data_IF_767829166467
#
_entry.id   IF_767829166467
#
_cell.length_a   1.000
_cell.length_b   1.000
_cell.length_c   1.000
_cell.angle_alpha   90.00
_cell.angle_beta   90.00
_cell.angle_gamma   90.00
#
_symmetry.space_group_name_H-M   'P 1'
#
loop_
_entity.id
_entity.type
_entity.pdbx_description
1 polymer ?
#
# COMPACT_ATOMS: atom_id res chain seq x y z
N UNK A 1 -19.55 3.74 -5.30
CA UNK A 1 -18.42 4.49 -4.22
C UNK A 1 -17.43 5.02 -6.04
N UNK A 2 -17.40 6.13 -5.27
CA UNK A 2 -16.74 6.76 -6.00
C UNK A 2 -14.69 6.36 -5.51
N UNK A 3 -13.49 6.87 -6.47
CA UNK A 3 -12.64 6.44 -6.21
C UNK A 3 -11.80 6.93 -5.01
N UNK A 4 -12.58 8.00 -4.89
CA UNK A 4 -12.13 8.84 -3.34
C UNK A 4 -12.61 8.46 -2.63
N UNK A 5 -14.20 7.40 -2.54
CA UNK A 5 -14.53 7.05 -0.96
C UNK A 5 -13.84 5.78 -1.03
N UNK A 6 -13.50 5.38 -2.43
CA UNK A 6 -12.85 4.43 -2.10
C UNK A 6 -11.43 4.31 -1.27
N UNK A 7 -10.33 5.69 -1.95
CA UNK A 7 -9.38 6.06 -0.73
C UNK A 7 -9.77 5.92 0.61
N UNK A 8 -10.48 7.06 0.76
CA UNK A 8 -11.28 7.14 2.38
C UNK A 8 -11.11 5.66 3.03
N UNK A 9 -12.41 4.81 2.59
CA UNK A 9 -12.55 3.64 3.09
C UNK A 9 -11.64 2.44 3.39
N UNK A 10 -10.78 2.71 2.46
CA UNK A 10 -9.43 1.21 2.22
C UNK A 10 -8.59 1.77 2.89
N UNK A 11 -7.84 3.43 3.28
CA UNK A 11 -6.62 3.57 3.91
C UNK A 11 -7.04 4.71 4.61
N UNK A 12 -8.11 4.34 5.73
CA UNK A 12 -8.48 5.16 6.95
C UNK A 12 -7.31 6.25 7.42
N UNK A 13 -6.46 5.18 7.89
CA UNK A 13 -4.94 5.74 8.94
C UNK A 13 -3.89 6.33 7.92
N UNK A 14 -4.47 6.40 6.65
CA UNK A 14 -3.13 7.18 5.89
C UNK A 14 -2.45 5.84 5.39
N UNK A 15 -1.85 4.71 5.72
CA UNK A 15 -0.91 4.04 6.06
C UNK A 15 -1.21 2.74 5.59
N UNK A 16 -0.63 1.85 5.04
CA UNK A 16 -0.50 0.84 4.36
C UNK A 16 0.59 -0.31 4.74
N UNK A 17 0.39 -1.16 5.04
CA UNK A 17 1.25 -2.26 6.01
C UNK A 17 1.40 -3.22 4.79
N UNK A 18 3.20 -3.05 3.83
CA UNK A 18 3.29 -3.35 2.86
C UNK A 18 4.18 -4.75 3.14
N UNK A 19 3.17 -6.24 3.01
CA UNK A 19 3.88 -7.55 3.57
C UNK A 19 4.75 -8.20 1.96
N UNK A 20 6.08 -7.99 2.15
CA UNK A 20 6.77 -8.99 1.46
C UNK A 20 8.18 -9.93 2.28
N UNK A 21 7.53 -10.90 1.86
CA UNK A 21 8.82 -12.23 3.05
C UNK A 21 8.48 -13.37 2.21
N UNK A 22 9.95 -14.04 2.37
CA UNK A 22 10.04 -15.60 1.71
C UNK A 22 9.43 -16.63 1.81
N UNK A 23 8.65 -16.68 3.27
CA UNK A 23 7.81 -17.65 4.25
C UNK A 23 6.23 -17.01 3.91
N UNK A 24 5.64 -17.81 3.63
CA UNK A 24 3.79 -17.71 3.43
C UNK A 24 3.37 -17.59 5.04
N UNK A 25 3.88 -18.52 5.69
CA UNK A 25 2.90 -18.60 7.09
C UNK A 25 3.42 -17.53 8.28
N UNK A 26 4.66 -16.71 8.22
CA UNK A 26 5.73 -15.83 8.58
C UNK A 26 4.78 -14.75 8.19
N UNK A 27 4.60 -14.64 6.80
CA UNK A 27 4.02 -13.64 6.06
C UNK A 27 2.55 -12.95 7.05
N UNK A 28 2.01 -14.63 6.60
CA UNK A 28 0.39 -14.32 7.17
C UNK A 28 0.33 -13.19 8.88
N UNK A 29 1.40 -14.12 9.77
CA UNK A 29 1.36 -13.48 10.79
C UNK A 29 1.93 -11.93 11.30
N UNK A 30 2.69 -11.99 10.51
CA UNK A 30 3.30 -10.11 10.32
C UNK A 30 2.00 -9.36 9.62
N UNK A 31 1.52 -10.06 8.98
CA UNK A 31 0.42 -9.15 8.23
C UNK A 31 -1.04 -9.24 8.94
N UNK A 32 -1.17 -10.13 9.90
CA UNK A 32 -2.60 -10.60 10.97
C UNK A 32 -1.74 -9.69 12.47
N UNK A 33 -0.53 -9.07 12.48
CA UNK A 33 0.09 -8.52 13.71
C UNK A 33 -0.27 -6.88 13.22
N UNK A 34 -0.26 -6.34 11.96
CA UNK A 34 -0.70 -5.20 11.20
C UNK A 34 -1.85 -4.86 11.19
N UNK A 35 -2.50 -5.78 10.83
CA UNK A 35 -4.24 -5.52 10.77
C UNK A 35 -4.48 -5.34 12.81
N UNK A 36 -4.06 -6.23 13.52
CA UNK A 36 -4.68 -6.04 15.12
C UNK A 36 -3.84 -4.80 15.45
N UNK A 37 -2.92 -4.17 15.45
CA UNK A 37 -2.69 -3.14 15.73
C UNK A 37 -3.21 -1.76 15.00
N UNK A 38 -4.41 -1.74 13.86
CA UNK A 38 -5.19 -0.92 13.56
C UNK A 38 -4.82 -0.39 12.45
N UNK A 39 -3.64 -0.61 11.63
CA UNK A 39 -3.10 -0.07 10.79
C UNK A 39 -4.36 -0.05 9.43
N UNK A 40 -5.31 -0.50 9.51
CA UNK A 40 -6.80 -0.50 8.57
C UNK A 40 -5.86 -0.74 7.10
N UNK A 41 -5.56 -1.06 6.31
CA UNK A 41 -4.73 -1.58 5.07
C UNK A 41 -3.72 -2.21 5.12
N UNK A 42 -3.52 -3.63 4.90
CA UNK A 42 -2.61 -4.48 4.06
C UNK A 42 -2.29 -4.56 2.63
N UNK A 43 -1.04 -4.48 2.58
CA UNK A 43 -0.79 -4.73 0.99
C UNK A 43 -0.06 -6.03 1.18
N UNK A 44 -0.35 -7.38 0.65
CA UNK A 44 0.74 -8.76 0.34
C UNK A 44 1.29 -8.61 -1.30
N UNK A 45 2.40 -8.96 -1.45
CA UNK A 45 2.90 -8.74 -2.98
C UNK A 45 2.85 -9.93 -2.74
N UNK A 46 2.61 -10.33 -4.70
CA UNK A 46 2.24 -11.28 -5.26
C UNK A 46 3.66 -12.41 -5.05
N UNK A 47 5.16 -12.12 -4.96
CA UNK A 47 6.02 -12.40 -4.64
C UNK A 47 6.03 -13.43 -3.42
N UNK A 48 4.73 -13.05 -2.46
CA UNK A 48 5.04 -13.85 -1.25
C UNK A 48 4.26 -15.44 -1.25
N UNK A 49 5.34 -16.29 -0.55
CA UNK A 49 4.41 -17.81 -1.05
C UNK A 49 3.60 -17.62 -0.58
N UNK A 50 2.55 -18.29 -1.07
CA UNK A 50 0.70 -18.12 -1.21
C UNK A 50 -0.18 -16.88 -0.60
N UNK A 51 0.52 -15.85 -1.38
CA UNK A 51 0.23 -14.41 -0.73
C UNK A 51 -1.41 -14.19 -0.98
N UNK A 52 -2.11 -14.64 -2.35
CA UNK A 52 -3.60 -14.74 -2.82
C UNK A 52 -3.97 -15.88 -1.63
N UNK A 53 -3.44 -16.59 -0.64
CA UNK A 53 -4.23 -17.50 0.22
C UNK A 53 -4.20 -16.65 1.74
N UNK A 54 -3.05 -15.82 1.49
CA UNK A 54 -2.78 -15.03 2.72
C UNK A 54 -3.52 -14.13 2.83
N UNK A 55 -4.06 -13.26 1.52
CA UNK A 55 -5.13 -12.18 1.62
C UNK A 55 -6.83 -12.94 2.05
N UNK A 56 -6.69 -14.02 1.53
CA UNK A 56 -8.03 -14.83 1.40
C UNK A 56 -8.64 -15.52 3.05
N UNK A 57 -7.53 -15.59 3.94
CA UNK A 57 -7.37 -15.46 5.21
C UNK A 57 -7.77 -14.61 6.05
N UNK A 58 -6.79 -13.91 5.96
CA UNK A 58 -7.07 -12.43 6.27
C UNK A 58 -8.66 -11.69 5.97
N UNK A 59 -9.03 -11.80 4.35
CA UNK A 59 -10.23 -11.31 4.55
C UNK A 59 -11.57 -11.84 5.62
N UNK A 60 -11.49 -13.14 5.33
CA UNK A 60 -12.16 -13.84 6.20
C UNK A 60 -12.29 -13.33 7.64
N UNK A 61 -10.77 -13.14 8.14
CA UNK A 61 -10.69 -13.30 10.27
C UNK A 61 -11.35 -11.75 10.01
N UNK A 62 -10.56 -10.24 9.18
CA UNK A 62 -10.87 -9.10 9.43
C UNK A 62 -12.15 -8.90 8.95
N UNK A 63 -12.40 -9.39 7.84
CA UNK A 63 -14.20 -8.26 7.40
C UNK A 63 -14.01 -7.11 6.53
N UNK A 64 -14.16 -6.34 7.58
CA UNK A 64 -14.74 -4.79 7.27
C UNK A 64 -13.77 -3.60 8.51
N UNK A 65 -12.94 -4.78 8.94
CA UNK A 65 -12.37 -3.79 10.25
C UNK A 65 -10.80 -3.77 10.06
N UNK A 66 -10.05 -4.03 8.55
CA UNK A 66 -8.73 -4.07 7.89
C UNK A 66 -8.74 -4.34 6.12
N UNK A 67 -8.84 -3.75 5.65
CA UNK A 67 -8.96 -4.03 4.01
C UNK A 67 -7.68 -4.42 3.56
N UNK A 68 -7.39 -5.65 2.40
CA UNK A 68 -6.37 -6.53 1.90
C UNK A 68 -6.14 -5.98 0.67
N UNK A 69 -5.26 -5.37 0.36
CA UNK A 69 -4.71 -5.34 -0.88
C UNK A 69 -3.83 -6.47 -2.01
N UNK A 70 -3.51 -6.41 -3.14
CA UNK A 70 -2.46 -6.82 -3.82
C UNK A 70 -1.61 -6.73 -4.41
N UNK A 71 -0.35 -6.72 -4.01
CA UNK A 71 0.69 -6.20 -4.13
C UNK A 71 1.64 -6.86 -4.97
N UNK A 72 2.25 -5.46 -5.83
CA UNK A 72 3.30 -6.31 -7.39
C UNK A 72 2.83 -7.18 -7.86
N UNK A 73 1.61 -6.74 -8.48
CA UNK A 73 0.77 -7.46 -9.59
C UNK A 73 1.11 -6.98 -10.47
N UNK A 74 1.58 -7.28 -11.82
CA UNK A 74 2.45 -7.07 -13.27
C UNK A 74 1.75 -8.06 -14.48
N UNK A 75 0.83 -8.62 -14.20
CA UNK A 75 -0.40 -8.92 -15.22
C UNK A 75 -1.08 -9.14 -14.79
N UNK A 76 -2.61 -9.25 -15.50
CA UNK A 76 -3.86 -9.85 -15.78
C UNK A 76 -4.23 -10.96 -15.14
N UNK A 77 -3.58 -11.76 -15.25
CA UNK A 77 -4.03 -13.27 -14.54
C UNK A 77 -3.39 -12.71 -12.75
N UNK A 78 -2.45 -12.03 -12.68
CA UNK A 78 -2.60 -11.86 -11.20
C UNK A 78 -3.14 -10.99 -10.69
N UNK A 79 -4.00 -9.83 -11.38
CA UNK A 79 -4.77 -9.22 -10.68
C UNK A 79 -6.21 -10.28 -10.71
N UNK A 80 -6.50 -10.54 -11.37
CA UNK A 80 -7.99 -11.21 -11.47
C UNK A 80 -7.37 -12.65 -9.88
N UNK A 81 -6.58 -13.34 -10.09
CA UNK A 81 -6.43 -13.84 -9.24
C UNK A 81 -5.91 -13.40 -7.35
N UNK A 82 -5.21 -12.25 -7.54
CA UNK A 82 -5.76 -11.32 -6.20
C UNK A 82 -7.10 -10.79 -6.46
N UNK A 83 -8.05 -10.17 -6.78
CA UNK A 83 -9.64 -9.75 -7.13
C UNK A 83 -10.09 -10.89 -6.21
N UNK A 84 -9.92 -12.63 -7.08
CA UNK A 84 -10.67 -13.59 -6.71
C UNK A 84 -10.52 -14.01 -4.96
N UNK A 85 -9.42 -13.96 -5.06
CA UNK A 85 -9.19 -14.13 -3.27
C UNK A 85 -9.85 -13.30 -2.44
N UNK A 86 -10.52 -12.27 -2.86
CA UNK A 86 -11.13 -11.29 -1.97
C UNK A 86 -10.19 -10.02 -2.16
N UNK A 87 -8.72 -9.37 -2.98
CA UNK A 87 -8.12 -8.16 -2.70
C UNK A 87 -9.06 -7.30 -3.00
N UNK A 88 -9.48 -5.64 -2.32
CA UNK A 88 -10.40 -4.79 -2.48
C UNK A 88 -9.33 -3.69 -3.36
N UNK A 89 -7.90 -3.83 -3.46
CA UNK A 89 -7.60 -2.74 -4.29
C UNK A 89 -5.99 -4.02 -5.06
N UNK A 90 -5.47 -3.23 -6.10
CA UNK A 90 -4.31 -3.93 -6.45
C UNK A 90 -3.55 -2.46 -6.49
N UNK A 91 -2.20 -2.92 -6.54
CA UNK A 91 -1.03 -2.22 -6.41
C UNK A 91 0.01 -2.90 -7.54
N UNK A 92 -0.02 -1.67 -8.12
CA UNK A 92 1.29 -2.38 -9.35
C UNK A 92 2.93 -1.77 -9.62
N UNK A 93 3.95 -2.11 -9.56
CA UNK A 93 5.16 -1.06 -9.50
C UNK A 93 5.59 -0.51 -10.12
N UNK A 94 5.36 -0.77 -11.29
CA UNK A 94 4.96 0.39 -12.90
C UNK A 94 3.68 0.46 -13.21
N UNK A 95 4.03 1.35 -14.60
CA UNK A 95 2.47 1.36 -15.41
C UNK A 95 2.36 -0.09 -16.09
N UNK A 96 0.93 -0.73 -15.96
CA UNK A 96 0.75 -2.10 -16.24
C UNK A 96 -0.84 -1.71 -17.03
N UNK A 97 -1.13 -1.55 -17.90
CA UNK A 97 -2.55 -1.10 -18.97
C UNK A 97 -3.08 -2.33 -18.40
N UNK A 98 -3.14 -3.23 -18.63
CA UNK A 98 -3.49 -5.02 -18.58
C UNK A 98 -4.36 -5.09 -17.46
N UNK A 99 -3.22 -4.30 -16.18
CA UNK A 99 -4.02 -4.66 -14.68
C UNK A 99 -4.83 -3.11 -14.45
N UNK A 100 -4.79 -2.35 -15.51
CA UNK A 100 -5.83 -1.31 -15.19
C UNK A 100 -6.84 -1.34 -15.77
N UNK A 101 -7.08 -2.19 -17.08
CA UNK A 101 -8.66 -3.38 -17.46
C UNK A 101 -9.53 -3.63 -16.46
N UNK A 102 -8.48 -4.86 -15.86
CA UNK A 102 -9.09 -5.70 -14.99
C UNK A 102 -9.08 -4.92 -14.12
N UNK A 103 -8.76 -4.09 -13.27
CA UNK A 103 -9.31 -3.39 -12.07
C UNK A 103 -10.91 -2.46 -12.19
N UNK A 104 -10.68 -2.34 -13.51
CA UNK A 104 -12.21 -1.04 -14.35
C UNK A 104 -13.02 -1.86 -14.73
N UNK A 105 -12.63 -3.15 -14.76
CA UNK A 105 -14.23 -4.10 -14.98
C UNK A 105 -14.34 -4.73 -13.80
N UNK A 106 -13.25 -4.71 -12.48
CA UNK A 106 -13.81 -5.30 -11.55
C UNK A 106 -14.48 -4.14 -10.67
N UNK A 107 -14.37 -3.14 -11.11
CA UNK A 107 -14.53 -1.53 -10.68
C UNK A 107 -13.52 -1.62 -8.80
N UNK A 108 -12.36 -2.12 -8.87
CA UNK A 108 -11.43 -2.17 -7.97
C UNK A 108 -10.64 -0.86 -8.10
N UNK A 109 -10.20 -0.43 -7.28
CA UNK A 109 -9.21 0.22 -6.58
C UNK A 109 -7.65 0.15 -7.08
N UNK A 110 -7.29 0.96 -8.52
CA UNK A 110 -6.07 0.49 -8.82
C UNK A 110 -5.31 1.75 -8.16
N UNK A 111 -3.98 1.63 -7.73
CA UNK A 111 -3.11 2.10 -7.19
C UNK A 111 -1.44 1.47 -8.16
N UNK A 112 -1.37 2.45 -8.90
CA UNK A 112 -0.58 2.17 -10.31
C UNK A 112 1.11 3.04 -10.16
N UNK A 113 1.76 1.98 -9.97
CA UNK A 113 3.46 2.24 -9.69
C UNK A 113 3.74 3.64 -11.36
N UNK A 114 4.13 4.41 -10.84
CA UNK A 114 5.32 5.72 -11.51
C UNK A 114 6.49 6.17 -10.80
N UNK A 115 7.01 6.99 -11.61
CA UNK A 115 8.36 7.22 -10.59
C UNK A 115 8.96 8.82 -11.30
N UNK A 116 8.12 9.24 -12.51
CA UNK A 116 8.34 10.58 -13.37
C UNK A 116 7.18 11.27 -13.71
N UNK A 117 6.74 12.63 -13.24
CA UNK A 117 5.82 13.43 -14.01
C UNK A 117 4.73 13.04 -15.08
N UNK A 118 6.09 12.26 -16.18
CA UNK A 118 5.19 12.02 -17.44
C UNK A 118 4.34 10.43 -17.10
N UNK A 119 5.10 9.58 -16.24
CA UNK A 119 4.39 8.50 -15.74
C UNK A 119 3.33 8.78 -14.55
N UNK A 120 3.35 9.45 -14.08
CA UNK A 120 2.24 10.22 -12.82
C UNK A 120 1.23 10.19 -14.13
N UNK A 121 1.19 10.93 -14.94
CA UNK A 121 0.18 11.59 -15.58
C UNK A 121 -0.55 9.88 -16.44
N UNK A 122 0.41 9.71 -17.30
CA UNK A 122 0.08 8.31 -17.84
C UNK A 122 -0.93 7.53 -16.81
N UNK A 123 -0.58 7.07 -15.49
CA UNK A 123 -0.85 6.38 -15.11
C UNK A 123 -2.31 6.78 -14.47
N UNK A 124 -2.75 8.19 -14.63
CA UNK A 124 -3.79 9.13 -14.25
C UNK A 124 -4.92 8.57 -15.47
N UNK A 125 -3.96 8.70 -16.34
CA UNK A 125 -5.06 7.97 -18.01
C UNK A 125 -5.29 6.90 -18.30
N UNK A 126 -4.62 5.95 -17.55
CA UNK A 126 -5.07 4.76 -17.55
C UNK A 126 -5.95 4.24 -16.17
N UNK A 127 -6.40 5.29 -15.28
CA UNK A 127 -8.01 5.34 -14.92
C UNK A 127 -7.13 5.04 -12.98
N UNK A 128 -5.79 5.19 -12.99
CA UNK A 128 -5.49 4.96 -11.24
C UNK A 128 -5.92 5.74 -10.20
N UNK A 129 -6.61 5.15 -8.95
CA UNK A 129 -7.30 5.92 -7.97
C UNK A 129 -6.36 6.71 -7.40
N UNK A 130 -5.13 6.35 -7.32
CA UNK A 130 -3.97 6.09 -6.51
C UNK A 130 -2.55 6.20 -7.41
N UNK A 131 -1.30 7.07 -7.53
CA UNK A 131 -0.04 6.95 -8.01
C UNK A 131 0.52 6.51 -7.04
N UNK A 132 1.06 5.39 -6.86
CA UNK A 132 2.67 5.04 -5.97
C UNK A 132 3.44 5.23 -6.52
N UNK A 133 4.09 6.48 -6.02
CA UNK A 133 5.59 7.09 -6.23
C UNK A 133 6.71 6.20 -5.48
N UNK A 134 7.51 5.29 -6.35
CA UNK A 134 8.27 4.30 -6.38
C UNK A 134 9.35 4.05 -7.08
N UNK A 135 10.83 4.03 -6.25
CA UNK A 135 10.99 4.27 -4.85
C UNK A 135 10.96 5.61 -4.25
N UNK A 136 10.68 5.79 -3.80
CA UNK A 136 9.77 7.44 -3.41
C UNK A 136 11.21 7.89 -2.91
N UNK A 137 12.01 7.25 -1.63
CA UNK A 137 13.34 8.11 -0.79
C UNK A 137 14.10 8.17 -1.86
N UNK A 138 14.61 7.34 -2.40
CA UNK A 138 15.93 7.34 -3.88
C UNK A 138 15.57 8.55 -4.68
N UNK A 139 14.39 8.69 -4.80
CA UNK A 139 14.07 9.92 -5.64
C UNK A 139 13.86 11.02 -4.91
N UNK A 140 14.23 10.96 -3.75
CA UNK A 140 14.64 12.67 -2.85
C UNK A 140 13.54 12.60 -1.83
N UNK A 141 12.61 11.62 -1.52
CA UNK A 141 11.94 12.10 -0.57
C UNK A 141 11.01 13.17 -0.85
N UNK A 142 10.28 13.90 0.35
CA UNK A 142 9.25 14.53 0.76
C UNK A 142 9.51 15.64 -0.58
N UNK A 143 10.68 16.27 -0.43
CA UNK A 143 11.23 17.07 -1.24
C UNK A 143 10.79 17.22 -3.16
N UNK A 144 11.00 15.76 -3.59
CA UNK A 144 10.36 15.35 -4.64
C UNK A 144 9.02 15.31 -4.86
N UNK A 145 8.18 15.05 -4.04
CA UNK A 145 6.97 14.63 -3.80
C UNK A 145 6.59 16.09 -4.28
N UNK A 146 6.44 17.31 -3.38
CA UNK A 146 6.34 18.67 -3.08
C UNK A 146 6.72 19.56 -4.57
N UNK A 147 7.86 19.18 -5.10
CA UNK A 147 8.43 19.26 -6.47
C UNK A 147 7.22 19.40 -7.61
N UNK A 148 6.74 17.82 -7.20
CA UNK A 148 6.00 17.43 -8.74
C UNK A 148 4.57 17.38 -8.58
N UNK A 149 3.97 17.99 -7.01
CA UNK A 149 2.83 18.45 -6.74
C UNK A 149 2.35 20.02 -7.36
N UNK A 150 3.88 20.70 -7.40
CA UNK A 150 3.75 22.21 -8.17
C UNK A 150 2.83 22.06 -9.75
N UNK A 151 3.60 21.40 -10.61
CA UNK A 151 2.07 21.38 -11.44
C UNK A 151 0.86 20.09 -11.42
N UNK A 152 1.08 18.73 -10.28
CA UNK A 152 -0.12 18.46 -10.69
C UNK A 152 -0.79 18.05 -9.13
N UNK A 153 -1.23 18.87 -8.50
CA UNK A 153 -1.52 19.09 -7.11
C UNK A 153 -2.37 18.39 -6.88
N UNK A 154 -3.67 18.02 -8.25
CA UNK A 154 -4.68 17.35 -7.92
C UNK A 154 -4.38 15.88 -8.03
N UNK A 155 -3.59 15.35 -8.38
CA UNK A 155 -3.44 14.31 -8.11
C UNK A 155 -3.15 13.26 -6.74
N UNK A 156 -3.95 12.09 -6.82
CA UNK A 156 -4.00 11.32 -5.19
C UNK A 156 -2.76 10.29 -5.22
N UNK A 157 -1.58 10.93 -4.42
CA UNK A 157 -0.25 10.31 -4.42
C UNK A 157 -0.03 9.16 -3.20
N UNK A 158 0.41 8.18 -3.76
CA UNK A 158 0.52 7.14 -2.39
C UNK A 158 2.41 6.66 -2.65
N UNK A 159 3.06 6.92 -1.28
CA UNK A 159 4.61 6.79 -1.25
C UNK A 159 5.03 5.49 -0.90
N UNK A 160 5.75 4.65 -1.51
CA UNK A 160 6.44 3.84 -0.49
C UNK A 160 7.91 3.54 -1.51
N UNK A 161 8.64 2.57 -0.90
CA UNK A 161 9.58 2.09 -1.09
C UNK A 161 11.00 2.92 -0.33
N UNK A 162 11.47 2.24 0.73
CA UNK A 162 12.83 2.66 1.48
C UNK A 162 11.97 4.04 2.78
N UNK A 163 10.59 3.73 2.48
CA UNK A 163 10.11 5.05 3.54
C UNK A 163 10.24 4.44 4.96
N UNK A 164 10.79 5.02 5.54
CA UNK A 164 10.69 4.77 7.24
C UNK A 164 9.53 5.04 8.16
N UNK A 165 9.57 4.39 9.05
CA UNK A 165 8.28 5.33 9.73
C UNK A 165 8.64 6.57 10.47
N UNK A 166 9.60 7.32 10.46
CA UNK A 166 9.85 9.14 10.90
C UNK A 166 9.98 9.76 9.79
N UNK A 167 9.70 8.84 8.66
CA UNK A 167 9.56 10.10 7.71
C UNK A 167 7.16 10.18 7.22
N UNK A 168 6.83 9.20 7.95
CA UNK A 168 5.69 9.46 7.68
C UNK A 168 4.77 10.66 7.82
N UNK A 169 5.52 11.42 9.09
CA UNK A 169 4.73 13.10 9.01
C UNK A 169 5.31 13.80 8.07
N UNK A 170 6.48 14.01 7.49
CA UNK A 170 6.85 14.27 6.69
C UNK A 170 5.82 14.06 4.85
N UNK A 171 6.14 13.14 4.69
CA UNK A 171 5.11 12.83 3.08
C UNK A 171 3.92 12.77 4.02
N UNK A 172 3.08 13.05 4.66
CA UNK A 172 2.00 13.11 4.94
C UNK A 172 1.87 14.68 4.85
N UNK A 173 2.68 15.77 5.45
CA UNK A 173 2.87 17.46 4.84
C UNK A 173 2.88 17.53 3.35
N UNK A 174 4.01 16.79 3.08
CA UNK A 174 3.44 16.74 1.38
C UNK A 174 3.25 16.58 0.46
N UNK A 175 1.68 16.49 1.32
CA UNK A 175 0.11 16.15 0.74
C UNK A 175 -0.07 14.75 -0.27
N UNK A 176 1.08 13.91 0.26
CA UNK A 176 0.56 12.13 -0.08
C UNK A 176 -0.92 12.00 0.60
N UNK A 177 -1.53 11.01 -0.21
CA UNK A 177 -2.83 10.23 0.40
C UNK A 177 -2.27 9.36 1.23
N UNK A 178 -1.35 8.16 1.04
CA UNK A 178 -1.13 7.43 1.52
C UNK A 178 0.04 7.02 2.01
N UNK A 179 1.02 6.27 2.55
CA UNK A 179 1.97 6.47 3.15
C UNK A 179 2.02 4.34 3.32
N UNK A 180 2.71 3.70 2.37
CA UNK A 180 3.14 2.40 2.09
C UNK A 180 4.51 2.28 2.92
N UNK A 181 4.64 1.84 4.48
CA UNK A 181 5.88 0.84 4.97
C UNK A 181 6.06 -0.41 4.78
N UNK A 182 7.05 -0.83 4.59
CA UNK A 182 7.45 -2.79 4.35
C UNK A 182 8.63 -2.56 5.38
N UNK A 183 9.62 -2.48 5.20
CA UNK A 183 10.87 -3.03 5.76
C UNK A 183 10.99 -2.55 7.27
N UNK A 184 10.67 -1.37 7.39
CA UNK A 184 10.38 -0.74 9.20
C UNK A 184 9.48 -1.52 9.88
N UNK A 185 8.49 -1.80 9.24
CA UNK A 185 7.50 -2.56 10.10
C UNK A 185 8.01 -4.34 9.78
N UNK A 186 8.60 -4.37 9.07
CA UNK A 186 8.63 -6.08 8.82
C UNK A 186 10.02 -6.26 8.84
N UNK A 187 10.66 -6.24 9.91
CA UNK A 187 12.07 -6.15 9.89
C UNK A 187 12.40 -7.86 9.67
N UNK A 188 13.44 -8.05 8.87
CA UNK A 188 13.84 -9.51 8.68
C UNK A 188 14.14 -10.61 9.92
N UNK A 189 14.76 -9.57 10.72
CA UNK A 189 14.81 -10.24 12.28
C UNK A 189 13.65 -10.63 13.17
N UNK A 190 12.67 -9.66 13.52
CA UNK A 190 11.54 -9.94 13.64
C UNK A 190 10.70 -10.92 13.18
N UNK A 191 10.83 -11.02 11.77
CA UNK A 191 9.80 -12.09 11.04
C UNK A 191 10.12 -13.72 11.14
N UNK A 192 11.91 -13.37 11.55
CA UNK A 192 12.20 -14.95 11.58
C UNK A 192 11.92 -15.31 12.80
N UNK A 193 12.08 -14.38 13.83
CA UNK A 193 12.16 -14.68 15.40
C UNK A 193 10.63 -14.66 16.09
N UNK A 194 9.73 -14.32 15.10
CA UNK A 194 8.25 -14.70 15.32
C UNK A 194 7.74 -12.78 16.22
N UNK A 195 8.60 -12.75 16.50
CA UNK A 195 7.95 -11.39 17.61
C UNK A 195 7.32 -10.62 17.29
N UNK A 196 6.19 -10.84 16.53
CA UNK A 196 4.79 -10.39 16.57
C UNK A 196 4.54 -9.07 17.45
N UNK A 197 4.73 -9.25 18.41
CA UNK A 197 3.94 -8.32 19.31
C UNK A 197 5.09 -7.09 19.21
N UNK A 198 6.63 -6.77 18.53
CA UNK A 198 7.23 -5.42 18.07
C UNK A 198 6.62 -5.02 16.55
N UNK A 199 6.18 -6.22 16.04
CA UNK A 199 5.69 -6.00 14.99
C UNK A 199 4.35 -4.82 15.40
N UNK A 200 3.22 -5.37 15.96
CA UNK A 200 2.25 -4.32 16.51
C UNK A 200 2.83 -3.07 16.76
N UNK A 201 3.87 -2.99 17.92
CA UNK A 201 4.31 -1.74 18.53
C UNK A 201 5.13 -0.94 17.02
N UNK A 202 5.61 -1.54 16.33
CA UNK A 202 6.31 -0.73 15.43
C UNK A 202 5.01 -0.23 14.28
N UNK A 203 3.69 -1.02 14.08
CA UNK A 203 2.65 -0.25 13.22
C UNK A 203 2.19 0.57 14.29
N UNK A 204 1.54 0.53 15.59
CA UNK A 204 1.59 1.64 16.64
C UNK A 204 2.06 3.04 16.38
N UNK A 205 3.35 3.02 16.65
CA UNK A 205 4.15 3.93 16.25
C UNK A 205 3.84 4.72 14.72
N UNK A 206 4.07 4.26 13.72
CA UNK A 206 3.67 4.26 12.59
C UNK A 206 2.31 5.17 12.76
N UNK A 207 1.33 4.51 13.07
CA UNK A 207 0.01 5.27 13.35
C UNK A 207 -0.18 6.66 14.02
N UNK A 208 0.75 6.81 15.12
CA UNK A 208 1.12 7.66 16.00
C UNK A 208 2.22 9.12 14.93
N UNK A 209 2.45 8.21 14.25
CA UNK A 209 3.38 9.78 13.23
C UNK A 209 2.23 9.58 11.96
N UNK A 210 1.12 9.21 11.44
CA UNK A 210 0.10 9.27 10.86
C UNK A 210 -1.01 10.57 11.23
N UNK A 211 -1.31 10.71 12.41
CA UNK A 211 -1.93 11.34 13.20
C UNK A 211 -2.53 12.85 12.70
N UNK A 212 -3.61 13.19 12.73
CA UNK A 212 -3.43 14.95 12.34
C UNK A 212 -2.93 15.30 13.77
N UNK A 213 -1.81 16.28 13.05
CA UNK A 213 -0.55 17.35 13.83
C UNK A 213 -1.87 17.91 14.67
N UNK A 214 -2.00 17.83 16.24
CA UNK A 214 -3.15 18.67 16.84
C UNK A 214 -2.94 20.21 16.06
N UNK A 215 -4.35 21.25 15.79
CA UNK A 215 -4.30 22.16 15.32
C UNK A 215 -4.33 23.29 16.33
#
# INVERSE_FOLDING_TARGET
>A
MTQSDQIATYFPTRLAAVMRWSDGEQAYRGAEAAARAGVGSVEVTSGTPGAFKTIARLRKEFGSSCHFGGGTITSAELAESALGAGAEYLVTPYLVPEVAEVARQAGALLVMGASTPTEIARAMELGAGLVKVFPANPLGGPEYIRAVRGPMPEVPLWVSGMVGIGDVTEYLAAGVRVVGLTNDLFRPGLLREERWGEITELCRRALAQAAPLPV
#
